data_IF_240024382468
#
_entry.id   IF_240024382468
#
_cell.length_a   1.000
_cell.length_b   1.000
_cell.length_c   1.000
_cell.angle_alpha   90.00
_cell.angle_beta   90.00
_cell.angle_gamma   90.00
#
_symmetry.space_group_name_H-M   'P 1'
#
loop_
_entity.id
_entity.type
_entity.pdbx_description
1 polymer ?
#
# COMPACT_ATOMS: atom_id res chain seq x y z
N UNK A 1 -32.22 21.27 66.32
CA UNK A 1 -32.27 20.04 65.48
C UNK A 1 -32.42 19.82 64.40
N UNK A 2 -31.28 19.61 63.46
CA UNK A 2 -31.86 19.62 62.24
C UNK A 2 -31.66 18.43 61.62
N UNK A 3 -32.75 18.13 61.21
CA UNK A 3 -33.21 16.48 60.12
C UNK A 3 -33.03 16.60 58.58
N UNK A 4 -32.01 16.47 58.08
CA UNK A 4 -31.73 16.68 56.96
C UNK A 4 -32.20 15.62 56.07
N UNK A 5 -32.83 15.58 54.95
CA UNK A 5 -32.82 14.70 53.90
C UNK A 5 -33.10 13.22 53.73
N UNK A 6 -33.59 12.68 52.72
CA UNK A 6 -33.71 12.93 51.19
C UNK A 6 -35.06 11.72 50.86
N UNK A 7 -36.03 12.31 49.98
CA UNK A 7 -36.95 11.13 49.47
C UNK A 7 -36.46 10.40 48.31
N UNK A 8 -35.60 9.24 48.94
CA UNK A 8 -34.73 8.47 48.07
C UNK A 8 -34.84 6.71 48.37
N UNK A 9 -35.40 6.31 49.03
CA UNK A 9 -35.16 5.07 49.59
C UNK A 9 -36.33 4.00 48.40
N UNK A 10 -36.66 4.25 47.88
CA UNK A 10 -37.98 3.68 46.56
C UNK A 10 -37.28 3.75 45.08
N UNK A 11 -35.72 3.67 45.14
CA UNK A 11 -35.07 3.58 43.98
C UNK A 11 -33.33 3.10 43.60
N UNK A 12 -33.38 2.45 44.41
CA UNK A 12 -32.79 1.07 44.82
C UNK A 12 -32.83 -0.08 44.95
N UNK A 13 -33.95 -0.41 44.93
CA UNK A 13 -34.86 -2.02 45.43
C UNK A 13 -34.57 -2.22 43.88
N UNK A 14 -35.33 -1.64 42.51
CA UNK A 14 -35.38 -1.97 41.01
C UNK A 14 -34.58 -2.24 40.42
N UNK A 15 -33.32 -1.91 40.62
CA UNK A 15 -31.80 -1.20 40.04
C UNK A 15 -31.02 -3.12 39.57
N UNK A 16 -31.78 -4.10 40.31
CA UNK A 16 -30.61 -4.96 39.91
C UNK A 16 -31.04 -6.08 39.07
N UNK A 17 -32.24 -5.90 38.47
CA UNK A 17 -32.58 -6.38 37.26
C UNK A 17 -32.53 -5.81 36.05
N UNK A 18 -31.71 -6.65 34.86
CA UNK A 18 -32.12 -5.93 33.53
C UNK A 18 -33.32 -7.11 32.82
N UNK A 19 -33.88 -6.41 32.63
CA UNK A 19 -35.12 -6.93 32.21
C UNK A 19 -35.78 -8.03 32.75
N UNK A 20 -35.96 -7.78 34.04
CA UNK A 20 -36.75 -9.14 35.00
C UNK A 20 -35.86 -9.88 35.52
N UNK A 21 -34.62 -10.63 35.27
CA UNK A 21 -34.00 -11.71 35.68
C UNK A 21 -32.85 -10.80 36.54
N UNK A 22 -32.19 -11.75 37.55
CA UNK A 22 -31.40 -11.35 38.25
C UNK A 22 -30.04 -11.40 37.72
N UNK A 23 -28.73 -10.32 38.02
CA UNK A 23 -27.30 -10.22 37.42
C UNK A 23 -27.13 -11.39 37.50
N UNK A 24 -27.32 -12.81 38.27
CA UNK A 24 -26.58 -14.15 38.15
C UNK A 24 -26.89 -14.86 37.23
N UNK A 25 -28.02 -14.31 36.42
CA UNK A 25 -28.61 -15.34 35.17
C UNK A 25 -27.54 -14.81 34.23
N UNK A 26 -26.80 -13.82 34.12
CA UNK A 26 -25.60 -13.71 33.20
C UNK A 26 -24.54 -13.71 33.69
N UNK A 27 -24.27 -14.23 35.01
CA UNK A 27 -23.14 -14.88 35.84
C UNK A 27 -22.69 -16.30 35.64
N UNK A 28 -23.58 -17.02 34.39
CA UNK A 28 -23.05 -18.47 33.83
C UNK A 28 -22.29 -18.35 32.90
N UNK A 29 -21.24 -17.76 32.18
CA UNK A 29 -20.51 -17.33 31.10
C UNK A 29 -19.65 -18.94 31.41
N UNK A 30 -19.81 -19.90 30.48
CA UNK A 30 -18.92 -21.13 31.06
C UNK A 30 -17.34 -21.10 31.40
N UNK A 31 -16.97 -21.08 32.39
CA UNK A 31 -15.79 -21.29 33.13
C UNK A 31 -15.02 -22.65 32.27
N UNK A 32 -14.50 -21.80 31.46
CA UNK A 32 -12.80 -22.21 30.93
C UNK A 32 -12.06 -22.33 31.63
N UNK A 33 -11.85 -23.07 32.20
CA UNK A 33 -10.74 -23.80 32.42
C UNK A 33 -9.55 -24.43 31.78
N UNK A 34 -8.83 -23.87 31.11
CA UNK A 34 -7.98 -24.26 30.44
C UNK A 34 -7.52 -23.94 29.11
N UNK A 35 -6.44 -23.67 28.67
CA UNK A 35 -5.70 -23.14 27.29
C UNK A 35 -6.71 -22.61 26.11
N UNK A 36 -7.15 -21.95 25.55
CA UNK A 36 -8.06 -21.81 24.26
C UNK A 36 -8.00 -22.46 23.01
N UNK A 37 -7.96 -23.99 23.27
CA UNK A 37 -7.24 -24.94 21.98
C UNK A 37 -8.05 -25.95 22.48
N UNK A 38 -9.04 -26.19 23.16
CA UNK A 38 -10.09 -27.61 23.23
C UNK A 38 -11.22 -27.41 22.47
N UNK A 39 -11.69 -28.47 22.34
CA UNK A 39 -13.18 -28.13 21.47
C UNK A 39 -14.48 -28.27 21.60
N UNK A 40 -14.55 -28.26 22.76
CA UNK A 40 -15.45 -28.89 23.57
C UNK A 40 -16.48 -27.38 24.40
N UNK A 41 -16.44 -26.23 23.64
CA UNK A 41 -17.06 -24.95 23.82
C UNK A 41 -18.14 -24.51 23.00
N UNK A 42 -19.01 -25.12 22.51
CA UNK A 42 -19.91 -24.69 21.64
C UNK A 42 -21.19 -23.95 22.24
N UNK A 43 -21.81 -22.91 21.69
CA UNK A 43 -22.88 -22.29 21.72
C UNK A 43 -23.50 -22.75 20.79
N UNK A 44 -24.80 -23.00 20.79
CA UNK A 44 -25.89 -23.45 19.62
C UNK A 44 -26.61 -22.38 19.47
N UNK A 45 -27.01 -21.61 18.82
CA UNK A 45 -28.38 -21.28 18.30
C UNK A 45 -28.29 -20.73 17.23
N UNK A 46 -29.33 -20.62 15.95
CA UNK A 46 -30.11 -19.92 15.06
C UNK A 46 -30.09 -18.86 14.26
N UNK A 47 -30.05 -19.41 12.61
CA UNK A 47 -29.41 -19.09 11.91
C UNK A 47 -30.33 -17.76 11.31
N UNK A 48 -29.95 -17.24 9.76
CA UNK A 48 -30.26 -17.36 8.60
C UNK A 48 -29.42 -17.26 7.28
N UNK A 49 -29.57 -17.57 5.98
CA UNK A 49 -28.90 -18.38 5.03
C UNK A 49 -28.40 -17.60 3.94
N UNK A 50 -26.92 -17.97 3.41
CA UNK A 50 -27.16 -17.84 1.86
C UNK A 50 -26.85 -16.86 1.35
N UNK A 51 -25.56 -16.56 -0.20
CA UNK A 51 -25.00 -17.96 -0.77
C UNK A 51 -23.34 -18.42 -1.09
N UNK A 52 -23.36 -19.50 -1.40
CA UNK A 52 -22.19 -19.78 -1.68
C UNK A 52 -21.06 -19.32 -2.78
N UNK A 53 -19.73 -19.82 -2.83
CA UNK A 53 -18.56 -20.10 -3.54
C UNK A 53 -17.85 -18.84 -4.15
N UNK A 54 -16.86 -18.74 -4.89
CA UNK A 54 -15.70 -20.28 -4.79
C UNK A 54 -14.51 -20.33 -4.32
N UNK A 55 -13.86 -20.71 -3.99
CA UNK A 55 -12.55 -20.83 -3.07
C UNK A 55 -11.61 -20.52 -3.66
N UNK A 56 -10.76 -19.62 -3.22
CA UNK A 56 -9.41 -18.99 -3.60
C UNK A 56 -7.78 -19.19 -2.91
N UNK A 57 -7.11 -20.19 -4.03
CA UNK A 57 -5.69 -20.88 -3.38
C UNK A 57 -5.27 -19.77 -2.51
N UNK A 58 -4.28 -20.76 -1.15
CA UNK A 58 -3.85 -20.20 -0.08
C UNK A 58 -2.47 -20.17 -0.69
N UNK A 59 -1.44 -18.97 -0.63
CA UNK A 59 -0.36 -18.74 -0.80
C UNK A 59 0.55 -17.79 0.49
N UNK A 60 1.13 -19.06 1.27
CA UNK A 60 1.74 -19.63 2.67
C UNK A 60 2.91 -18.21 2.44
N UNK A 61 3.01 -17.30 3.49
CA UNK A 61 4.53 -16.23 3.36
C UNK A 61 4.66 -17.46 5.29
N UNK A 62 5.50 -18.26 4.86
CA UNK A 62 7.06 -18.67 5.89
C UNK A 62 8.00 -17.79 6.07
N UNK A 63 8.18 -17.38 6.84
CA UNK A 63 9.42 -16.65 7.18
C UNK A 63 9.76 -17.12 8.78
N UNK A 64 10.41 -17.76 9.32
CA UNK A 64 10.91 -18.40 10.66
C UNK A 64 12.13 -17.60 10.81
N UNK A 65 11.63 -17.36 12.39
CA UNK A 65 12.22 -18.38 13.72
C UNK A 65 12.30 -17.77 14.89
N UNK A 66 11.52 -18.81 16.18
CA UNK A 66 11.63 -19.06 16.67
C UNK A 66 9.83 -19.05 17.93
N UNK A 67 9.28 -20.36 17.88
CA UNK A 67 8.47 -20.52 19.02
C UNK A 67 6.98 -20.27 18.37
N UNK A 68 5.98 -21.49 18.12
CA UNK A 68 5.06 -21.12 18.22
C UNK A 68 3.95 -20.38 16.25
N UNK A 69 4.34 -21.09 15.19
CA UNK A 69 4.21 -20.85 14.21
C UNK A 69 2.55 -20.02 14.30
N UNK A 70 2.52 -18.50 13.98
CA UNK A 70 1.05 -17.90 14.09
C UNK A 70 0.47 -18.55 12.74
N UNK A 71 -0.57 -19.38 13.35
CA UNK A 71 -1.97 -19.85 12.44
C UNK A 71 -1.64 -18.83 11.05
N UNK A 72 -1.47 -19.08 9.58
CA UNK A 72 -1.20 -18.31 8.46
C UNK A 72 -2.12 -17.00 8.82
N UNK A 73 -2.71 -15.91 8.81
CA UNK A 73 -3.54 -15.18 8.74
C UNK A 73 -4.14 -15.03 7.50
N UNK A 74 -5.26 -15.82 7.04
CA UNK A 74 -5.72 -15.80 5.63
C UNK A 74 -6.59 -14.98 5.99
N UNK A 75 -6.23 -13.84 5.65
CA UNK A 75 -7.07 -13.09 4.99
C UNK A 75 -6.66 -12.82 3.76
N UNK A 76 -8.36 -12.85 3.05
CA UNK A 76 -8.55 -12.61 2.09
C UNK A 76 -8.64 -11.09 1.41
N UNK A 77 -7.82 -10.98 1.10
CA UNK A 77 -7.58 -9.44 0.91
C UNK A 77 -7.56 -9.33 -0.68
N UNK A 78 -8.59 -8.80 -0.99
CA UNK A 78 -9.11 -7.70 -1.92
C UNK A 78 -10.11 -6.89 -1.25
N UNK A 79 -9.54 -5.92 -0.79
CA UNK A 79 -10.15 -4.42 -0.15
C UNK A 79 -8.46 -3.68 -0.31
N UNK A 80 -8.68 -2.85 -0.90
CA UNK A 80 -7.54 -1.64 -1.11
C UNK A 80 -7.00 -1.07 0.31
N UNK A 81 -5.67 -1.16 1.05
CA UNK A 81 -5.06 -0.50 1.99
C UNK A 81 -4.75 0.87 1.58
N UNK A 82 -5.25 1.77 2.42
CA UNK A 82 -4.73 3.09 1.94
C UNK A 82 -3.81 3.33 3.08
N UNK A 83 -2.36 3.46 2.84
CA UNK A 83 -1.39 4.36 4.16
C UNK A 83 -1.41 6.40 3.87
N UNK A 84 -2.20 6.59 4.83
CA UNK A 84 -2.46 8.50 4.90
C UNK A 84 -2.07 8.70 6.18
N UNK A 85 -0.36 9.60 6.09
CA UNK A 85 -0.29 9.91 7.30
C UNK A 85 0.44 11.11 6.83
N UNK A 86 1.00 12.40 7.52
CA UNK A 86 1.35 13.52 7.70
C UNK A 86 2.94 13.67 8.17
N UNK A 87 3.80 12.79 8.27
CA UNK A 87 5.17 12.99 8.57
C UNK A 87 6.26 13.30 7.82
N UNK A 88 7.14 13.69 8.33
CA UNK A 88 7.82 14.45 7.48
C UNK A 88 8.97 13.45 6.52
N UNK A 89 9.05 12.28 6.91
CA UNK A 89 9.99 11.39 6.21
C UNK A 89 9.22 10.48 5.31
N UNK A 90 9.04 9.30 5.95
CA UNK A 90 8.27 8.14 4.48
C UNK A 90 6.96 7.43 5.43
N UNK A 91 5.99 7.29 4.97
CA UNK A 91 4.93 6.80 5.06
C UNK A 91 5.31 5.46 4.94
N UNK A 92 5.64 4.41 4.08
CA UNK A 92 6.34 3.41 3.85
C UNK A 92 7.86 3.89 3.62
N UNK A 93 8.58 2.61 4.11
CA UNK A 93 9.93 2.33 3.40
C UNK A 93 10.18 0.60 2.98
N UNK A 94 10.51 0.47 1.89
CA UNK A 94 11.27 -0.51 1.46
C UNK A 94 12.62 -0.80 1.09
N UNK A 95 13.09 -1.11 2.09
CA UNK A 95 14.91 -1.75 2.47
C UNK A 95 14.90 -2.90 2.00
N UNK A 96 15.97 -3.32 0.89
CA UNK A 96 16.59 -4.50 0.41
C UNK A 96 17.99 -4.35 0.77
N UNK A 97 18.73 -5.31 1.62
CA UNK A 97 20.05 -5.52 2.08
C UNK A 97 21.05 -6.45 1.13
N UNK A 98 20.20 -7.45 -0.01
CA UNK A 98 20.99 -8.29 -0.59
C UNK A 98 20.73 -7.83 -2.01
N UNK A 99 20.77 -8.92 -2.65
CA UNK A 99 21.07 -8.32 -4.42
C UNK A 99 19.54 -8.74 -5.64
N UNK A 100 18.31 -8.96 -4.49
CA UNK A 100 16.91 -8.95 -5.43
C UNK A 100 16.69 -7.63 -5.56
N UNK A 101 15.04 -7.99 -5.83
CA UNK A 101 14.23 -6.58 -5.69
C UNK A 101 13.68 -6.21 -4.81
N UNK A 102 13.80 -4.96 -4.25
CA UNK A 102 13.07 -4.42 -3.26
C UNK A 102 11.64 -4.44 -3.53
N UNK A 103 10.98 -3.89 -4.66
CA UNK A 103 9.65 -3.50 -4.90
C UNK A 103 9.71 -4.39 -6.43
N UNK A 104 8.76 -5.47 -6.19
CA UNK A 104 8.05 -5.98 -7.66
C UNK A 104 6.45 -5.78 -7.77
N UNK A 105 6.30 -5.15 -8.86
CA UNK A 105 4.68 -4.41 -8.88
C UNK A 105 4.45 -5.30 -10.65
N UNK A 106 3.55 -6.54 -10.79
CA UNK A 106 2.96 -6.59 -12.04
C UNK A 106 1.26 -6.26 -11.82
N UNK A 107 1.25 -5.61 -13.31
CA UNK A 107 -0.46 -5.60 -12.95
C UNK A 107 -0.68 -6.40 -14.78
N UNK A 108 -2.34 -6.38 -14.71
CA UNK A 108 -2.43 -7.55 -15.57
C UNK A 108 -3.38 -6.81 -16.75
N UNK A 109 -3.42 -5.49 -16.42
CA UNK A 109 -3.83 -4.59 -17.30
C UNK A 109 -3.39 -2.87 -17.00
N UNK A 110 -3.57 -2.27 -17.49
CA UNK A 110 -3.29 -0.14 -17.42
C UNK A 110 -2.14 0.14 -16.59
N UNK A 111 -2.42 -0.04 -15.19
CA UNK A 111 -0.99 0.56 -14.89
C UNK A 111 -0.64 0.09 -13.48
N UNK A 112 0.51 -0.38 -13.94
CA UNK A 112 1.92 -1.59 -12.22
C UNK A 112 1.58 -0.04 -11.23
N UNK A 113 2.40 1.46 -11.43
CA UNK A 113 2.40 2.10 -10.39
C UNK A 113 2.20 3.59 -11.05
N UNK A 114 1.38 3.90 -10.32
CA UNK A 114 0.97 5.13 -10.74
C UNK A 114 1.08 5.87 -9.39
N UNK A 115 1.96 7.10 -9.93
CA UNK A 115 2.83 8.35 -8.91
C UNK A 115 2.20 9.82 -9.14
N UNK A 116 1.46 10.43 -8.20
CA UNK A 116 1.37 11.75 -8.85
C UNK A 116 1.77 12.57 -7.53
N UNK A 117 2.41 13.70 -7.39
CA UNK A 117 2.55 14.79 -6.46
C UNK A 117 1.87 15.94 -6.68
N UNK A 118 0.74 16.10 -5.82
CA UNK A 118 0.17 17.53 -6.15
C UNK A 118 0.28 18.44 -5.38
N UNK A 119 0.98 18.93 -5.54
CA UNK A 119 1.91 20.19 -4.81
C UNK A 119 2.55 21.16 -6.58
N UNK A 120 2.20 22.36 -5.60
CA UNK A 120 1.96 23.26 -6.85
C UNK A 120 3.52 24.17 -6.69
N UNK A 121 4.28 24.30 -6.07
CA UNK A 121 5.72 25.08 -6.11
C UNK A 121 6.46 24.47 -5.02
N UNK A 122 7.80 24.97 -5.27
CA UNK A 122 9.10 24.05 -4.83
C UNK A 122 9.34 23.28 -5.84
N UNK A 123 10.25 21.94 -5.10
CA UNK A 123 10.74 20.67 -6.27
C UNK A 123 10.19 19.49 -5.70
N UNK A 124 9.49 19.27 -6.35
CA UNK A 124 8.55 18.31 -6.27
C UNK A 124 8.49 17.31 -7.29
N UNK A 125 8.92 15.86 -6.50
CA UNK A 125 9.45 14.88 -7.94
C UNK A 125 7.99 13.78 -7.36
N UNK A 126 7.50 13.55 -8.90
CA UNK A 126 6.63 12.44 -8.73
C UNK A 126 7.08 10.98 -8.58
N UNK A 127 8.20 10.66 -9.22
CA UNK A 127 9.56 9.87 -8.93
C UNK A 127 10.71 10.02 -9.28
N UNK A 128 11.80 10.07 -8.53
CA UNK A 128 12.86 9.91 -8.13
C UNK A 128 13.48 8.76 -8.14
N UNK A 129 14.54 8.67 -8.92
CA UNK A 129 15.82 7.50 -8.93
C UNK A 129 17.27 8.09 -8.95
N UNK A 130 17.79 7.35 -7.85
CA UNK A 130 19.23 8.02 -7.74
C UNK A 130 19.85 6.64 -7.48
N UNK A 131 21.16 6.62 -7.70
CA UNK A 131 22.18 5.15 -7.88
C UNK A 131 23.58 6.40 -7.61
N UNK A 132 23.87 5.71 -6.16
CA UNK A 132 25.70 5.80 -6.21
C UNK A 132 26.42 4.82 -6.84
N UNK A 133 26.06 4.38 -7.69
CA UNK A 133 27.18 3.39 -8.63
C UNK A 133 27.55 4.37 -9.50
N UNK A 134 28.84 4.19 -10.18
CA UNK A 134 29.47 4.80 -11.05
C UNK A 134 29.16 3.95 -12.63
N UNK A 135 28.52 2.70 -12.47
CA UNK A 135 27.98 2.46 -13.78
C UNK A 135 26.42 1.84 -13.32
N UNK A 136 25.94 3.15 -12.13
CA UNK A 136 24.74 2.66 -12.12
C UNK A 136 23.35 3.41 -13.25
N UNK A 137 22.26 3.13 -13.40
CA UNK A 137 21.29 3.65 -13.66
C UNK A 137 19.96 4.47 -13.04
N UNK A 138 20.03 5.35 -12.87
CA UNK A 138 18.79 6.02 -11.49
C UNK A 138 17.48 5.35 -12.00
N UNK A 139 17.17 6.00 -13.07
CA UNK A 139 15.97 5.01 -14.23
C UNK A 139 15.84 4.35 -15.22
N UNK A 140 15.16 3.42 -15.24
CA UNK A 140 15.34 2.38 -16.88
C UNK A 140 14.05 2.28 -16.74
N UNK A 141 13.65 3.07 -18.71
CA UNK A 141 12.58 2.51 -19.09
C UNK A 141 12.67 1.87 -20.19
N UNK A 142 11.79 0.71 -20.45
CA UNK A 142 12.02 -0.24 -21.36
C UNK A 142 10.44 -0.92 -21.89
N UNK A 143 10.33 -0.67 -23.07
CA UNK A 143 9.05 -1.50 -23.83
C UNK A 143 9.90 -2.50 -24.51
N UNK A 144 8.69 -3.77 -24.48
CA UNK A 144 9.52 -4.92 -25.64
C UNK A 144 8.54 -4.94 -26.53
N UNK A 145 7.55 -4.10 -26.76
CA UNK A 145 6.48 -4.46 -27.82
C UNK A 145 7.68 -4.58 -29.13
N UNK A 146 7.25 -5.19 -29.90
CA UNK A 146 8.38 -5.68 -31.11
C UNK A 146 7.63 -4.74 -32.13
N UNK A 147 6.49 -4.43 -32.16
CA UNK A 147 5.58 -3.42 -33.06
C UNK A 147 4.60 -2.41 -32.92
N UNK A 148 4.25 -1.18 -33.22
CA UNK A 148 3.49 -0.25 -32.92
C UNK A 148 4.35 0.67 -32.21
N UNK A 149 4.11 2.03 -32.04
CA UNK A 149 4.67 3.13 -31.27
C UNK A 149 5.08 3.06 -30.01
N UNK A 150 6.04 2.10 -29.45
CA UNK A 150 6.50 2.17 -28.12
C UNK A 150 7.45 2.80 -27.48
N UNK A 151 7.31 3.40 -26.04
CA UNK A 151 7.62 4.22 -25.65
C UNK A 151 8.30 3.69 -24.75
N UNK A 152 9.49 3.48 -23.81
CA UNK A 152 10.28 2.63 -22.92
C UNK A 152 9.70 4.21 -21.82
N UNK A 153 9.97 5.55 -22.09
CA UNK A 153 9.77 6.69 -21.11
C UNK A 153 9.03 8.26 -22.29
N UNK A 154 7.89 8.43 -21.72
CA UNK A 154 7.47 9.35 -22.50
C UNK A 154 7.37 10.87 -21.57
N UNK A 155 7.53 11.83 -21.78
CA UNK A 155 7.91 13.39 -21.50
C UNK A 155 7.07 14.14 -21.65
N UNK A 156 5.86 14.91 -21.04
CA UNK A 156 4.80 15.59 -21.54
C UNK A 156 4.81 16.80 -21.00
N UNK A 157 4.74 17.93 -20.75
CA UNK A 157 4.32 19.26 -20.31
C UNK A 157 3.23 19.99 -21.17
N UNK A 158 2.40 20.85 -20.27
CA UNK A 158 1.29 21.82 -21.14
C UNK A 158 1.56 23.18 -20.45
N UNK A 159 2.93 23.49 -19.32
CA UNK A 159 3.17 24.46 -19.44
C UNK A 159 4.24 25.38 -20.36
N UNK A 160 3.68 26.19 -21.12
CA UNK A 160 4.30 26.90 -21.98
C UNK A 160 5.89 27.63 -22.41
N UNK A 161 6.14 27.18 -20.70
CA UNK A 161 7.55 27.22 -20.02
C UNK A 161 8.56 25.99 -19.91
N UNK A 162 7.69 25.10 -20.33
CA UNK A 162 8.22 23.69 -19.65
C UNK A 162 9.60 23.12 -20.53
N UNK A 163 9.82 22.21 -20.04
CA UNK A 163 10.59 21.21 -20.86
C UNK A 163 10.19 19.79 -21.00
N UNK A 164 9.74 19.12 -21.58
CA UNK A 164 9.16 17.35 -21.65
C UNK A 164 10.24 16.61 -21.24
N UNK A 165 11.35 16.62 -21.72
CA UNK A 165 12.85 16.29 -21.05
C UNK A 165 14.03 16.91 -21.03
N UNK A 166 14.93 17.63 -19.86
CA UNK A 166 16.08 17.69 -19.15
C UNK A 166 17.08 17.00 -19.14
N UNK A 167 17.94 17.25 -19.59
CA UNK A 167 19.62 16.41 -19.57
C UNK A 167 20.31 17.58 -19.36
N UNK A 168 20.81 17.07 -17.93
CA UNK A 168 21.69 18.33 -17.20
C UNK A 168 23.01 17.32 -16.33
N UNK A 169 24.13 17.22 -17.09
CA UNK A 169 25.26 16.99 -16.23
C UNK A 169 26.23 17.93 -15.63
N UNK A 170 26.51 17.95 -14.71
CA UNK A 170 27.07 19.10 -13.40
C UNK A 170 28.57 18.55 -13.19
N UNK A 171 28.97 17.61 -14.17
CA UNK A 171 30.52 17.44 -13.80
C UNK A 171 31.31 18.61 -14.51
N UNK A 172 32.33 18.96 -13.80
CA UNK A 172 33.25 20.25 -14.30
C UNK A 172 34.64 19.58 -14.77
N UNK A 173 34.47 18.42 -15.30
CA UNK A 173 35.96 17.47 -15.78
C UNK A 173 35.50 16.26 -16.48
N UNK A 174 35.92 15.85 -17.69
CA UNK A 174 35.82 14.38 -17.83
C UNK A 174 34.87 14.89 -19.06
N UNK A 175 34.63 13.89 -20.04
CA UNK A 175 33.28 13.89 -21.08
C UNK A 175 31.81 13.84 -20.66
N UNK A 176 31.98 14.93 -19.82
CA UNK A 176 29.96 15.13 -19.33
C UNK A 176 29.18 15.23 -20.70
N UNK A 177 28.30 14.50 -20.49
CA UNK A 177 27.19 14.20 -21.34
C UNK A 177 25.72 14.50 -20.64
N UNK A 178 24.67 15.71 -21.17
CA UNK A 178 23.37 15.40 -20.85
C UNK A 178 22.62 14.79 -21.05
N UNK A 179 22.39 14.49 -22.31
CA UNK A 179 21.40 13.74 -22.84
C UNK A 179 22.70 12.79 -24.22
N UNK A 180 22.74 11.52 -24.61
CA UNK A 180 23.27 11.05 -25.31
C UNK A 180 21.83 10.12 -26.04
N UNK A 181 21.63 10.09 -27.40
CA UNK A 181 21.13 8.72 -27.99
C UNK A 181 21.43 7.73 -29.14
N UNK A 182 21.35 6.99 -29.04
CA UNK A 182 21.99 6.11 -29.40
C UNK A 182 20.72 5.07 -30.42
N UNK A 183 20.90 4.55 -31.64
CA UNK A 183 20.01 3.40 -32.33
C UNK A 183 21.14 2.51 -33.02
N UNK A 184 21.11 1.43 -33.30
CA UNK A 184 21.61 0.42 -33.46
C UNK A 184 21.07 -0.43 -34.62
N UNK A 185 19.76 0.55 -35.15
CA UNK A 185 19.58 0.28 -36.38
C UNK A 185 20.25 1.22 -37.28
N UNK A 186 20.37 0.73 -38.83
CA UNK A 186 21.29 1.16 -39.87
C UNK A 186 20.66 2.52 -40.35
N UNK A 187 18.97 2.35 -39.94
CA UNK A 187 17.93 3.51 -40.59
C UNK A 187 17.38 3.93 -40.21
N UNK A 188 17.73 4.04 -38.63
CA UNK A 188 17.32 3.92 -36.93
C UNK A 188 17.93 6.18 -37.42
N UNK A 189 16.86 6.73 -36.16
CA UNK A 189 17.07 7.81 -36.13
C UNK A 189 17.24 8.04 -34.51
N UNK A 190 18.36 8.43 -33.79
CA UNK A 190 18.63 8.33 -32.48
C UNK A 190 17.98 9.09 -31.84
N UNK A 191 17.77 10.73 -32.71
CA UNK A 191 17.37 11.77 -31.97
C UNK A 191 16.86 12.97 -33.48
N UNK A 192 15.79 13.50 -33.38
CA UNK A 192 14.57 14.11 -33.77
C UNK A 192 14.10 14.96 -33.29
N UNK A 193 14.23 16.23 -33.94
CA UNK A 193 13.32 16.95 -33.24
C UNK A 193 12.18 17.87 -34.66
N UNK A 194 11.28 18.04 -34.05
CA UNK A 194 9.83 18.85 -34.23
C UNK A 194 9.07 19.72 -33.95
N UNK A 195 9.25 21.16 -34.67
CA UNK A 195 8.17 22.34 -34.01
C UNK A 195 7.00 22.43 -34.82
N UNK A 196 5.91 22.12 -34.46
CA UNK A 196 4.33 22.67 -34.73
C UNK A 196 3.80 23.53 -33.26
N UNK A 197 3.05 24.38 -34.35
CA UNK A 197 1.78 25.35 -33.83
C UNK A 197 0.66 24.51 -33.51
N UNK A 198 -0.04 24.01 -32.64
CA UNK A 198 -1.38 23.62 -32.54
C UNK A 198 -2.56 25.01 -33.15
N UNK A 199 -3.22 25.22 -33.84
CA UNK A 199 -4.39 26.31 -34.59
C UNK A 199 -5.37 26.27 -32.88
#
# INVERSE_FOLDING_TARGET
MLLVSVPYALKAQDAETLGGKPASAFMLAANCSGDVSSPSCQASGGSPASPAAPGAATANLAGTKGKTQPKPLAVPINTATNFVDTTADQVVMVQQNGTGFGLRVTAASNTGIFSQAVGTSGAIYGVRGQTASTGGVGVFGSNTATTGGAYGVLGLTSSSSGAGAYGHNVATTGAAVGVYGQTESAAGVALSGRAASRP
#
